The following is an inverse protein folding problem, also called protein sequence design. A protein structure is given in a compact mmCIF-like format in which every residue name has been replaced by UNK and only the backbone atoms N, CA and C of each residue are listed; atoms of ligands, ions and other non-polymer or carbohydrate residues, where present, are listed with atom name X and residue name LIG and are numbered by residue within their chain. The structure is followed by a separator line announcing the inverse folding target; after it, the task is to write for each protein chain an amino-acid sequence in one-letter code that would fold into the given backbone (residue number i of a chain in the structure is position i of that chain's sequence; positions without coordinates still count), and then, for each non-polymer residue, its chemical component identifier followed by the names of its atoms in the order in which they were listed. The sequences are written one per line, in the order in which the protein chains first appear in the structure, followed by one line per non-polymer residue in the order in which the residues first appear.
data_IF_588836251766
#
_entry.id   IF_588836251766
#
_cell.length_a   1.000
_cell.length_b   1.000
_cell.length_c   1.000
_cell.angle_alpha   90.00
_cell.angle_beta   90.00
_cell.angle_gamma   90.00
#
_symmetry.space_group_name_H-M   'P 1'
#
loop_
_entity.id
_entity.type
_entity.pdbx_description
1 polymer ?
#
# COMPACT_ATOMS: atom_id res chain seq x y z
N UNK A 1 20.73 -16.05 -30.58
CA UNK A 1 19.38 -15.46 -30.54
C UNK A 1 18.67 -15.66 -29.79
N UNK A 2 18.06 -14.20 -29.49
CA UNK A 2 17.06 -13.85 -28.58
C UNK A 2 15.45 -14.30 -28.88
N UNK A 3 15.32 -15.36 -28.51
CA UNK A 3 13.87 -15.96 -28.65
C UNK A 3 13.20 -14.93 -27.48
N UNK A 4 12.40 -13.80 -28.18
CA UNK A 4 11.22 -12.82 -27.78
C UNK A 4 10.26 -13.88 -27.49
N UNK A 5 10.04 -14.22 -26.17
CA UNK A 5 8.84 -15.13 -25.41
C UNK A 5 7.61 -14.31 -25.57
N UNK A 6 6.78 -14.44 -26.64
CA UNK A 6 5.02 -13.87 -26.38
C UNK A 6 4.73 -14.76 -24.61
N UNK A 7 4.01 -14.11 -24.11
CA UNK A 7 3.39 -13.95 -22.96
C UNK A 7 2.19 -14.50 -23.10
N UNK A 8 1.99 -15.86 -22.80
CA UNK A 8 0.34 -16.63 -22.92
C UNK A 8 -0.82 -15.91 -22.13
N UNK A 9 -1.58 -15.07 -22.39
CA UNK A 9 -2.44 -14.12 -21.40
C UNK A 9 -3.37 -15.42 -20.91
N UNK A 10 -3.59 -16.80 -21.11
CA UNK A 10 -4.09 -17.68 -20.38
C UNK A 10 -3.26 -18.99 -20.14
N UNK A 11 -3.28 -19.30 -18.78
CA UNK A 11 -2.77 -20.01 -17.89
C UNK A 11 -3.85 -21.58 -18.01
N UNK A 12 -2.72 -22.39 -18.17
CA UNK A 12 -3.11 -24.43 -18.13
C UNK A 12 -3.51 -24.32 -16.38
N UNK A 13 -4.25 -25.21 -16.20
CA UNK A 13 -4.50 -25.71 -14.97
C UNK A 13 -3.72 -26.09 -14.28
N UNK A 14 -3.09 -26.48 -14.50
CA UNK A 14 -1.99 -26.82 -13.29
C UNK A 14 -1.05 -25.58 -13.37
N UNK A 15 -0.79 -24.71 -13.89
CA UNK A 15 -0.58 -23.32 -13.80
C UNK A 15 -1.08 -23.10 -12.99
N UNK A 16 -2.55 -22.94 -12.95
CA UNK A 16 -3.35 -22.00 -12.18
C UNK A 16 -3.23 -22.59 -11.01
N UNK A 17 -3.25 -23.78 -10.49
CA UNK A 17 -3.50 -24.95 -9.33
C UNK A 17 -1.88 -24.46 -8.59
N UNK A 18 -0.66 -24.57 -9.34
CA UNK A 18 0.62 -24.16 -8.71
C UNK A 18 0.57 -22.19 -8.45
N UNK A 19 -0.02 -21.50 -8.86
CA UNK A 19 -0.20 -20.40 -8.97
C UNK A 19 -0.92 -19.80 -7.05
N UNK A 20 -2.55 -20.48 -7.28
CA UNK A 20 -3.21 -20.78 -6.22
C UNK A 20 -2.43 -20.66 -4.97
N UNK A 21 -1.28 -22.25 -5.06
CA UNK A 21 -0.99 -22.47 -4.25
C UNK A 21 0.36 -21.54 -3.82
N UNK A 22 0.72 -21.23 -4.37
CA UNK A 22 1.51 -19.93 -4.23
C UNK A 22 1.23 -18.55 -3.14
N UNK A 23 0.39 -18.29 -4.07
CA UNK A 23 -0.71 -17.07 -3.45
C UNK A 23 -1.09 -17.24 -2.51
N UNK A 24 -1.81 -18.57 -1.54
CA UNK A 24 -2.16 -19.09 -0.30
C UNK A 24 -1.06 -18.93 0.38
N UNK A 25 0.22 -19.64 -0.30
CA UNK A 25 1.56 -19.85 1.01
C UNK A 25 1.69 -18.01 1.60
N UNK A 26 1.79 -17.61 0.65
CA UNK A 26 2.35 -16.02 0.76
C UNK A 26 0.80 -14.78 1.37
N UNK A 27 0.14 -14.96 1.57
CA UNK A 27 -1.11 -14.89 1.79
C UNK A 27 -0.60 -13.71 2.30
N UNK A 28 0.09 -13.85 3.84
CA UNK A 28 0.60 -12.60 4.49
C UNK A 28 1.31 -11.76 3.74
N UNK A 29 1.45 -11.11 2.24
CA UNK A 29 2.16 -11.06 1.81
C UNK A 29 1.25 -9.67 1.33
N UNK A 30 0.40 -10.29 1.45
CA UNK A 30 -1.03 -9.29 0.72
C UNK A 30 -1.91 -8.74 1.63
N UNK A 31 -2.20 -7.39 1.81
CA UNK A 31 -3.36 -6.42 1.93
C UNK A 31 -4.59 -7.09 2.03
N UNK A 32 -5.62 -7.19 2.83
CA UNK A 32 -7.20 -7.78 2.52
C UNK A 32 -7.55 -5.87 2.79
N UNK A 33 -9.11 -5.53 2.00
CA UNK A 33 -9.37 -4.53 2.35
C UNK A 33 -9.85 -3.82 3.55
N UNK A 34 -10.26 -5.18 4.44
CA UNK A 34 -10.52 -5.32 6.01
C UNK A 34 -8.80 -5.44 6.76
N UNK A 35 -7.75 -5.30 6.51
CA UNK A 35 -6.78 -4.93 7.39
C UNK A 35 -5.92 -3.85 7.06
N UNK A 36 -5.50 -3.53 8.46
CA UNK A 36 -4.95 -1.93 8.54
C UNK A 36 -3.52 -1.99 7.54
N UNK A 37 -3.26 -1.06 6.91
CA UNK A 37 -2.03 -0.97 5.14
C UNK A 37 -0.96 -1.40 6.73
N UNK A 38 -1.01 -1.11 7.75
CA UNK A 38 0.66 -1.05 8.88
C UNK A 38 0.35 -2.78 8.81
N UNK A 39 0.01 -3.44 8.57
CA UNK A 39 -0.01 -4.85 9.07
C UNK A 39 1.09 -5.73 8.22
N UNK A 40 0.67 -5.13 7.25
CA UNK A 40 2.27 -5.91 6.05
C UNK A 40 3.35 -5.41 6.79
N UNK A 41 4.25 -7.05 6.82
CA UNK A 41 5.60 -6.54 7.28
C UNK A 41 6.32 -5.82 6.32
N UNK A 42 7.50 -4.97 6.18
CA UNK A 42 8.34 -4.23 5.50
C UNK A 42 7.55 -3.16 4.14
N UNK A 43 6.49 -2.71 4.26
CA UNK A 43 6.06 -2.05 3.40
C UNK A 43 6.29 -0.64 3.84
N UNK A 44 6.92 0.18 3.81
CA UNK A 44 7.11 1.58 3.73
C UNK A 44 6.31 2.62 3.08
N UNK A 45 5.32 3.27 3.71
CA UNK A 45 4.28 4.19 3.65
C UNK A 45 4.20 5.34 3.09
N UNK A 46 4.91 6.05 2.09
CA UNK A 46 5.39 7.03 2.12
C UNK A 46 3.66 7.93 1.57
N UNK A 47 3.31 8.31 2.72
CA UNK A 47 2.39 9.77 2.26
C UNK A 47 2.32 11.15 2.10
N UNK A 48 2.07 11.87 0.82
CA UNK A 48 2.35 12.97 0.57
C UNK A 48 1.30 13.38 0.42
N UNK A 49 1.43 14.58 0.65
CA UNK A 49 -0.19 15.34 0.75
C UNK A 49 0.11 16.22 -0.86
N UNK A 50 -1.13 15.98 -1.43
CA UNK A 50 -1.10 17.16 -2.88
C UNK A 50 -2.24 18.23 -2.60
N UNK A 51 -1.43 18.88 -1.46
CA UNK A 51 -1.52 20.25 -1.22
C UNK A 51 -0.63 21.77 -1.56
N UNK A 52 -0.49 22.22 -2.23
CA UNK A 52 0.55 23.18 -2.66
C UNK A 52 0.75 24.27 -1.86
N UNK A 53 1.17 25.47 -1.23
CA UNK A 53 0.98 26.39 0.03
C UNK A 53 0.25 27.90 -1.08
N UNK A 54 -1.12 28.22 -0.43
CA UNK A 54 -0.73 28.13 1.09
C UNK A 54 -1.47 27.14 1.29
N UNK A 55 -1.48 26.47 2.59
CA UNK A 55 -1.93 25.21 3.42
C UNK A 55 -3.67 25.77 2.73
N UNK A 56 -4.87 25.03 2.95
CA UNK A 56 -6.24 25.05 3.54
C UNK A 56 -6.15 25.52 5.16
N UNK A 57 -7.02 26.18 5.36
CA UNK A 57 -6.85 27.01 6.89
C UNK A 57 -7.16 25.97 8.40
N UNK A 58 -7.90 24.70 7.76
CA UNK A 58 -7.90 23.33 8.56
C UNK A 58 -5.90 23.02 8.82
N UNK A 59 -5.45 22.99 7.60
CA UNK A 59 -4.11 22.47 7.93
C UNK A 59 -3.22 23.40 8.35
N UNK A 60 -3.35 24.79 8.61
CA UNK A 60 -2.52 25.93 8.67
C UNK A 60 -2.84 25.96 10.23
N UNK A 61 -3.63 25.20 10.83
CA UNK A 61 -3.01 25.15 12.83
C UNK A 61 -2.42 24.00 13.13
N UNK A 62 -1.21 24.13 13.89
CA UNK A 62 -0.62 22.81 14.05
C UNK A 62 -1.68 21.70 14.83
N UNK A 63 -1.31 20.27 14.19
CA UNK A 63 -2.46 19.52 15.24
C UNK A 63 -2.81 19.47 16.68
N UNK A 64 -1.91 19.92 17.30
CA UNK A 64 -1.61 20.63 18.79
C UNK A 64 -1.06 21.39 19.03
N UNK A 65 -1.83 22.34 20.18
CA UNK A 65 -1.50 23.54 20.50
C UNK A 65 -0.20 23.70 20.77
N UNK A 66 0.74 24.35 20.34
CA UNK A 66 2.41 24.18 20.58
C UNK A 66 2.69 24.70 21.84
N UNK A 67 1.79 24.33 22.84
CA UNK A 67 2.03 24.09 24.44
C UNK A 67 1.26 23.57 25.02
N UNK A 68 1.28 23.19 25.98
CA UNK A 68 0.62 23.03 27.15
C UNK A 68 -0.55 24.36 27.50
N UNK A 69 -0.05 25.17 27.58
CA UNK A 69 -0.96 26.11 28.37
C UNK A 69 -1.91 26.88 27.22
N UNK A 70 -1.81 26.56 26.26
CA UNK A 70 -2.87 27.04 25.25
C UNK A 70 -3.62 25.51 24.93
N UNK A 71 -3.61 24.68 25.68
CA UNK A 71 -4.78 23.71 26.42
C UNK A 71 -6.28 24.26 27.19
N UNK A 72 -5.95 24.97 27.90
CA UNK A 72 -7.36 25.85 28.82
C UNK A 72 -7.99 26.55 28.37
#
# INVERSE_FOLDING_TARGET
MNSERQFRTTLTSKQNLSLLKMLRKNRPAFSIGEEPLGTIVGHDIELYLDVERPYPPMLRSPPYPASLKTRK
#
